data_IF_303076131840
#
_entry.id   IF_303076131840
#
_cell.length_a   1.000
_cell.length_b   1.000
_cell.length_c   1.000
_cell.angle_alpha   90.00
_cell.angle_beta   90.00
_cell.angle_gamma   90.00
#
_symmetry.space_group_name_H-M   'P 1'
#
loop_
_entity.id
_entity.type
_entity.pdbx_description
1 polymer ?
#
# COMPACT_ATOMS: atom_id res chain seq x y z
N UNK A 1 -55.74 -14.25 84.70
CA UNK A 1 -55.70 -12.91 85.32
C UNK A 1 -54.24 -12.64 85.18
N UNK A 2 -53.84 -11.78 84.46
CA UNK A 2 -54.18 -10.39 83.77
C UNK A 2 -52.81 -9.66 82.51
N UNK A 3 -53.46 -9.49 81.51
CA UNK A 3 -53.70 -8.41 81.07
C UNK A 3 -52.18 -7.86 81.03
N UNK A 4 -51.76 -7.75 79.62
CA UNK A 4 -50.83 -6.68 79.29
C UNK A 4 -50.60 -5.27 79.96
N UNK A 5 -49.25 -5.02 79.77
CA UNK A 5 -48.91 -3.47 78.81
C UNK A 5 -47.29 -3.08 79.01
N UNK A 6 -46.53 -3.27 77.94
CA UNK A 6 -45.95 -2.13 76.79
C UNK A 6 -45.73 -0.58 77.90
N UNK A 7 -44.72 -0.54 78.27
CA UNK A 7 -43.74 0.51 77.25
C UNK A 7 -42.16 0.65 77.73
N UNK A 8 -41.22 0.56 76.81
CA UNK A 8 -40.49 1.47 76.58
C UNK A 8 -38.93 1.60 77.30
N UNK A 9 -38.02 1.67 76.94
CA UNK A 9 -36.53 2.32 77.37
C UNK A 9 -35.41 1.67 77.84
N UNK A 10 -34.84 1.61 77.22
CA UNK A 10 -33.24 2.08 77.65
C UNK A 10 -32.35 0.53 77.68
N UNK A 11 -31.11 0.46 77.55
CA UNK A 11 -29.82 -0.06 77.91
C UNK A 11 -30.22 -1.61 77.58
N UNK A 12 -29.19 -1.94 76.46
CA UNK A 12 -28.81 -3.41 75.80
C UNK A 12 -27.91 -3.04 74.53
N UNK A 13 -27.66 -1.85 73.85
CA UNK A 13 -26.91 -1.67 72.37
C UNK A 13 -25.72 -0.95 72.74
N UNK A 14 -25.61 -0.39 74.07
CA UNK A 14 -24.01 1.00 73.86
C UNK A 14 -23.30 0.17 74.54
N UNK A 15 -22.92 -1.03 74.27
CA UNK A 15 -21.44 -1.77 74.87
C UNK A 15 -21.20 -2.68 73.57
N UNK A 16 -20.46 -1.77 72.32
CA UNK A 16 -19.44 -1.80 71.45
C UNK A 16 -19.19 -0.47 71.54
N UNK A 17 -18.72 0.12 72.30
CA UNK A 17 -17.61 1.41 71.95
C UNK A 17 -16.27 0.99 72.96
N UNK A 18 -15.73 0.50 71.93
CA UNK A 18 -14.20 0.23 71.74
C UNK A 18 -13.59 0.52 70.54
N UNK A 19 -12.56 1.04 69.79
CA UNK A 19 -12.35 1.08 68.55
C UNK A 19 -12.43 2.10 67.81
N UNK A 20 -12.90 3.17 68.35
CA UNK A 20 -13.22 4.26 67.35
C UNK A 20 -12.23 5.66 67.96
N UNK A 21 -11.18 5.42 67.02
CA UNK A 21 -10.28 6.53 66.77
C UNK A 21 -9.32 6.15 66.13
N UNK A 22 -9.72 6.09 64.76
CA UNK A 22 -8.21 6.49 63.64
C UNK A 22 -8.74 5.83 62.41
N UNK A 23 -9.20 7.13 61.39
CA UNK A 23 -9.27 6.62 59.99
C UNK A 23 -10.44 6.96 59.60
N UNK A 24 -11.25 8.41 59.81
CA UNK A 24 -12.54 8.81 59.76
C UNK A 24 -12.91 10.63 59.68
N UNK A 25 -11.65 10.87 59.24
CA UNK A 25 -11.78 12.68 59.16
C UNK A 25 -10.09 13.18 58.18
N UNK A 26 -10.09 12.87 56.79
CA UNK A 26 -9.56 13.80 55.80
C UNK A 26 -9.68 13.28 54.39
N UNK A 27 -11.06 13.26 53.88
CA UNK A 27 -11.88 12.77 52.73
C UNK A 27 -12.78 13.97 52.23
N UNK A 28 -12.62 15.27 52.56
CA UNK A 28 -13.92 15.84 51.74
C UNK A 28 -12.69 17.86 52.12
N UNK A 29 -12.51 18.27 50.31
CA UNK A 29 -11.91 19.04 49.83
C UNK A 29 -10.78 18.75 49.14
N UNK A 30 -10.91 18.62 48.09
CA UNK A 30 -10.10 18.42 46.56
C UNK A 30 -10.70 18.13 45.47
N UNK A 31 -11.95 18.89 45.46
CA UNK A 31 -12.70 18.15 43.97
C UNK A 31 -13.39 19.42 44.03
N UNK A 32 -12.65 20.42 42.78
CA UNK A 32 -13.18 21.53 42.23
C UNK A 32 -12.17 21.61 41.49
N UNK A 33 -10.55 22.24 41.71
CA UNK A 33 -9.43 22.09 40.31
C UNK A 33 -9.77 21.67 39.31
N UNK A 34 -9.91 19.88 38.92
CA UNK A 34 -9.49 18.86 38.42
C UNK A 34 -10.59 19.20 37.39
N UNK A 35 -11.93 19.56 37.46
CA UNK A 35 -12.61 19.60 36.31
C UNK A 35 -12.94 20.43 35.27
N UNK A 36 -12.24 21.86 35.69
CA UNK A 36 -11.80 22.22 34.24
C UNK A 36 -11.13 22.29 33.34
N UNK A 37 -10.18 21.54 33.72
CA UNK A 37 -9.05 20.88 33.31
C UNK A 37 -9.57 19.69 32.22
N UNK A 38 -10.23 19.37 32.66
CA UNK A 38 -11.10 17.67 31.62
C UNK A 38 -11.82 18.58 31.28
N UNK A 39 -12.95 19.44 31.45
CA UNK A 39 -13.67 20.15 30.34
C UNK A 39 -12.85 20.21 29.18
N UNK A 40 -12.24 21.96 29.76
CA UNK A 40 -10.96 22.32 28.59
C UNK A 40 -10.38 21.03 27.15
N UNK A 41 -9.85 20.05 28.04
CA UNK A 41 -8.91 19.02 27.73
C UNK A 41 -10.25 18.05 26.30
N UNK A 42 -11.72 18.12 26.84
CA UNK A 42 -12.45 17.46 26.18
C UNK A 42 -13.07 18.52 25.17
N UNK A 43 -13.16 19.51 25.24
CA UNK A 43 -13.54 20.83 24.19
C UNK A 43 -12.68 21.29 23.46
N UNK A 44 -11.23 21.15 23.40
CA UNK A 44 -10.31 21.19 22.62
C UNK A 44 -10.38 19.56 22.00
N UNK A 45 -10.31 18.28 22.00
CA UNK A 45 -10.41 17.49 21.59
C UNK A 45 -11.65 17.31 20.34
N UNK A 46 -12.82 17.87 21.29
CA UNK A 46 -13.83 17.71 20.30
C UNK A 46 -13.82 18.91 19.01
N UNK A 47 -13.05 19.98 19.26
CA UNK A 47 -12.82 21.16 18.52
C UNK A 47 -11.65 20.58 17.50
N UNK A 48 -10.90 19.78 17.98
CA UNK A 48 -9.81 19.28 16.82
C UNK A 48 -10.40 18.17 15.83
N UNK A 49 -11.53 17.33 16.94
CA UNK A 49 -12.37 16.23 15.82
C UNK A 49 -13.03 17.35 14.70
N UNK A 50 -14.30 18.07 15.08
CA UNK A 50 -14.30 18.87 14.78
C UNK A 50 -13.91 19.83 13.67
N UNK A 51 -12.35 20.17 14.03
CA UNK A 51 -11.69 20.76 12.41
C UNK A 51 -11.05 19.90 11.83
N UNK A 52 -11.19 18.96 12.36
CA UNK A 52 -10.93 17.91 10.81
C UNK A 52 -11.74 16.89 10.41
N UNK A 53 -13.15 17.20 10.91
CA UNK A 53 -14.03 16.58 10.19
C UNK A 53 -14.20 17.48 9.09
N UNK A 54 -14.76 19.36 9.36
CA UNK A 54 -14.65 20.09 8.92
C UNK A 54 -13.79 20.24 7.48
N UNK A 55 -12.30 19.85 8.14
CA UNK A 55 -11.40 19.89 6.80
C UNK A 55 -11.38 18.87 5.53
N UNK A 56 -11.91 17.94 6.40
CA UNK A 56 -12.10 16.09 5.72
C UNK A 56 -13.95 16.83 4.98
N UNK A 57 -14.44 17.93 5.43
CA UNK A 57 -15.82 18.16 4.68
C UNK A 57 -15.39 19.15 3.36
N UNK A 58 -14.30 20.42 3.82
CA UNK A 58 -14.04 21.32 2.78
C UNK A 58 -13.01 20.61 1.59
N UNK A 59 -12.27 19.40 2.28
CA UNK A 59 -11.48 18.74 1.09
C UNK A 59 -12.32 17.80 0.10
N UNK A 60 -13.58 17.52 0.57
CA UNK A 60 -14.57 16.79 -0.30
C UNK A 60 -15.25 17.71 -1.34
N UNK A 61 -15.55 19.00 -0.63
CA UNK A 61 -16.40 19.53 -1.49
C UNK A 61 -15.26 20.77 -2.73
N UNK A 62 -14.40 20.64 -2.86
CA UNK A 62 -13.57 20.50 -4.11
C UNK A 62 -13.38 19.06 -5.07
N UNK A 63 -13.95 17.93 -4.56
CA UNK A 63 -13.20 16.26 -4.97
C UNK A 63 -14.64 16.05 -5.38
N UNK A 64 -15.77 16.63 -5.81
CA UNK A 64 -17.10 16.70 -5.99
C UNK A 64 -17.51 15.79 -6.97
N UNK A 65 -16.55 15.31 -8.00
CA UNK A 65 -16.38 14.48 -9.39
C UNK A 65 -16.04 13.30 -9.42
N UNK A 66 -16.86 12.26 -9.79
CA UNK A 66 -16.82 10.99 -9.80
C UNK A 66 -15.30 10.88 -10.41
N UNK A 67 -15.21 11.63 -11.38
CA UNK A 67 -13.81 11.70 -12.66
C UNK A 67 -12.45 12.08 -11.96
N UNK A 68 -12.78 13.28 -10.53
CA UNK A 68 -11.13 13.74 -10.05
C UNK A 68 -11.02 12.64 -9.18
N UNK A 69 -12.15 11.90 -7.72
CA UNK A 69 -11.52 11.21 -7.14
C UNK A 69 -11.12 9.41 -8.01
N UNK A 70 -11.49 9.45 -9.25
CA UNK A 70 -10.63 8.44 -9.67
C UNK A 70 -9.32 8.56 -9.89
N UNK A 71 -8.96 10.29 -10.26
CA UNK A 71 -7.89 10.30 -10.58
C UNK A 71 -6.88 10.72 -9.65
N UNK A 72 -7.05 10.87 -8.40
CA UNK A 72 -6.89 10.03 -7.04
C UNK A 72 -5.98 8.94 -6.42
N UNK A 73 -6.83 8.39 -6.75
CA UNK A 73 -7.16 6.60 -6.67
C UNK A 73 -5.85 6.33 -7.36
N UNK A 74 -5.67 6.55 -9.04
CA UNK A 74 -4.89 6.69 -9.73
C UNK A 74 -2.95 7.07 -8.83
N UNK A 75 -3.54 8.43 -8.77
CA UNK A 75 -2.44 8.97 -8.56
C UNK A 75 -1.58 7.66 -7.45
N UNK A 76 -2.58 7.43 -6.41
CA UNK A 76 -2.16 6.56 -4.95
C UNK A 76 -1.34 5.62 -5.68
N UNK A 77 -1.97 4.68 -7.03
CA UNK A 77 -1.64 3.90 -7.62
C UNK A 77 -0.18 3.96 -8.20
N UNK A 78 0.30 4.98 -8.63
CA UNK A 78 1.13 5.67 -9.70
C UNK A 78 2.33 5.84 -7.90
N UNK A 79 2.17 5.95 -6.94
CA UNK A 79 2.69 6.06 -6.02
C UNK A 79 3.10 4.92 -5.43
N UNK A 80 2.40 3.76 -5.45
CA UNK A 80 2.80 2.26 -4.59
C UNK A 80 1.88 2.49 -3.58
N UNK A 81 0.53 3.39 -3.40
CA UNK A 81 -0.48 3.12 -2.26
C UNK A 81 -1.65 2.23 -2.47
N UNK A 82 -1.27 0.79 -2.92
CA UNK A 82 -2.46 -0.14 -3.33
C UNK A 82 -3.37 -0.30 -2.28
N UNK A 83 -2.82 -0.80 -1.06
CA UNK A 83 -3.75 -0.78 0.34
C UNK A 83 -4.27 0.72 0.11
N UNK A 84 -3.71 1.43 0.47
CA UNK A 84 -4.48 2.76 0.79
C UNK A 84 -5.88 3.00 -0.73
N UNK A 85 -4.93 2.94 -1.74
CA UNK A 85 -6.30 3.22 -3.11
C UNK A 85 -7.34 2.15 -3.06
N UNK A 86 -7.66 0.79 -2.25
CA UNK A 86 -8.57 -0.24 -2.14
C UNK A 86 -9.60 0.87 -1.52
N UNK A 87 -8.69 1.32 -0.07
CA UNK A 87 -10.10 1.81 0.91
C UNK A 87 -10.53 2.91 0.11
N UNK A 88 -9.97 3.81 -0.68
CA UNK A 88 -11.00 4.14 -1.63
C UNK A 88 -11.21 4.49 -2.74
N UNK A 89 -10.90 3.28 -3.38
CA UNK A 89 -12.22 2.40 -4.27
C UNK A 89 -13.46 2.11 -3.45
N UNK A 90 -13.55 2.03 -2.28
CA UNK A 90 -14.53 1.22 -1.66
C UNK A 90 -15.57 2.37 -1.40
N UNK A 91 -14.87 3.24 -0.69
CA UNK A 91 -15.19 4.56 -0.70
C UNK A 91 -16.04 5.34 -1.64
N UNK A 92 -15.22 5.47 -2.80
CA UNK A 92 -15.99 6.11 -4.19
C UNK A 92 -16.92 5.34 -5.04
N UNK A 93 -16.83 3.67 -4.76
CA UNK A 93 -18.05 2.76 -5.24
C UNK A 93 -19.20 3.12 -4.47
N UNK A 94 -18.85 3.46 -2.76
CA UNK A 94 -19.84 3.50 -2.14
C UNK A 94 -21.25 4.40 -2.42
N UNK A 95 -20.46 5.32 -3.22
CA UNK A 95 -21.00 7.24 -3.04
C UNK A 95 -21.27 6.81 -4.62
N UNK A 96 -20.46 6.47 -5.86
CA UNK A 96 -21.23 7.09 -6.97
C UNK A 96 -21.54 5.29 -7.63
N UNK A 97 -21.33 4.20 -7.23
CA UNK A 97 -21.70 2.80 -7.53
C UNK A 97 -20.43 2.19 -8.42
N UNK A 98 -20.58 0.99 -8.90
CA UNK A 98 -19.62 0.33 -9.57
C UNK A 98 -19.41 0.86 -10.92
N UNK A 99 -18.43 1.31 -11.41
CA UNK A 99 -18.20 1.72 -12.88
C UNK A 99 -17.19 0.66 -13.43
N UNK A 100 -16.88 0.14 -14.89
CA UNK A 100 -15.68 0.23 -15.41
C UNK A 100 -14.18 0.71 -15.31
N UNK A 101 -14.89 1.58 -14.82
CA UNK A 101 -13.29 2.35 -14.38
C UNK A 101 -13.04 2.52 -12.76
N UNK A 102 -13.50 2.03 -12.23
CA UNK A 102 -13.78 1.64 -10.37
C UNK A 102 -13.16 0.56 -10.92
N UNK A 103 -13.83 -0.49 -11.51
CA UNK A 103 -13.11 -1.58 -11.66
C UNK A 103 -12.17 -2.08 -12.25
N UNK A 104 -11.66 -1.70 -13.02
CA UNK A 104 -10.34 -1.61 -13.10
C UNK A 104 -9.54 -1.01 -12.54
N UNK A 105 -9.35 -0.22 -11.80
CA UNK A 105 -8.39 0.67 -10.80
C UNK A 105 -8.62 -0.58 -9.52
N UNK A 106 -9.62 -1.07 -8.79
CA UNK A 106 -9.99 -1.77 -8.46
C UNK A 106 -8.95 -3.19 -8.67
N UNK A 107 -9.02 -3.93 -9.54
CA UNK A 107 -8.55 -4.73 -10.40
C UNK A 107 -7.07 -5.07 -9.95
N UNK A 108 -6.84 -4.08 -10.53
CA UNK A 108 -5.14 -3.56 -10.30
C UNK A 108 -4.36 -3.38 -9.03
N UNK A 109 -5.35 -2.68 -8.31
CA UNK A 109 -4.96 -2.72 -6.60
C UNK A 109 -4.87 -4.29 -6.17
N UNK A 110 -6.03 -5.11 -6.46
CA UNK A 110 -6.13 -6.44 -5.91
C UNK A 110 -5.13 -7.05 -6.25
N UNK A 111 -4.31 -6.70 -7.84
CA UNK A 111 -3.49 -8.03 -8.31
C UNK A 111 -2.16 -7.12 -7.28
N UNK A 112 -1.79 -5.73 -6.91
CA UNK A 112 -0.65 -5.39 -6.94
C UNK A 112 -0.80 -5.78 -5.34
N UNK A 113 -1.63 -6.21 -4.74
CA UNK A 113 -1.41 -6.68 -3.18
C UNK A 113 -2.28 -8.41 -2.78
N UNK A 114 -1.87 -8.96 -4.15
CA UNK A 114 -1.57 -10.34 -3.54
C UNK A 114 -2.95 -10.86 -3.73
N UNK A 115 -3.94 -10.18 -4.07
CA UNK A 115 -5.30 -11.16 -3.91
C UNK A 115 -5.75 -11.27 -5.28
N UNK A 116 -5.19 -12.00 -5.72
CA UNK A 116 -5.33 -12.70 -7.30
C UNK A 116 -6.42 -13.38 -7.42
N UNK A 117 -7.48 -13.92 -6.84
CA UNK A 117 -8.47 -14.63 -7.24
C UNK A 117 -9.84 -13.37 -7.18
N UNK A 118 -9.58 -12.28 -6.50
CA UNK A 118 -10.30 -11.10 -6.37
C UNK A 118 -10.08 -10.38 -7.92
N UNK A 119 -8.52 -9.77 -7.96
CA UNK A 119 -8.41 -9.20 -9.42
C UNK A 119 -8.78 -9.83 -10.38
N UNK A 120 -8.90 -11.18 -10.51
CA UNK A 120 -9.35 -12.25 -11.80
C UNK A 120 -10.92 -11.81 -11.89
N UNK A 121 -11.76 -12.13 -10.53
CA UNK A 121 -12.79 -11.61 -10.83
C UNK A 121 -12.94 -10.59 -11.34
N UNK A 122 -12.50 -9.46 -10.78
CA UNK A 122 -12.81 -7.74 -11.16
C UNK A 122 -12.37 -7.65 -12.53
N UNK A 123 -10.69 -8.19 -13.21
CA UNK A 123 -10.60 -8.20 -14.47
C UNK A 123 -11.66 -8.76 -15.59
N UNK A 124 -12.56 -10.25 -15.13
CA UNK A 124 -13.91 -10.70 -15.88
C UNK A 124 -14.80 -9.73 -16.03
N UNK A 125 -14.95 -9.13 -14.89
CA UNK A 125 -16.21 -7.97 -15.11
C UNK A 125 -15.98 -6.55 -16.30
N UNK A 126 -14.99 -6.60 -16.64
CA UNK A 126 -14.57 -5.57 -18.27
C UNK A 126 -14.51 -5.59 -19.12
N UNK A 127 -14.91 -7.48 -19.17
CA UNK A 127 -15.01 -7.98 -20.76
C UNK A 127 -16.50 -7.70 -21.05
N UNK A 128 -16.66 -7.27 -22.11
CA UNK A 128 -17.57 -6.71 -22.96
C UNK A 128 -17.74 -4.91 -22.77
N UNK A 129 -16.88 -4.42 -22.07
CA UNK A 129 -16.78 -2.83 -21.43
C UNK A 129 -15.53 -2.33 -22.52
N UNK A 130 -15.49 -0.85 -22.95
CA UNK A 130 -14.85 -0.63 -23.31
C UNK A 130 -13.80 -0.25 -22.90
N UNK A 131 -13.34 -1.21 -21.66
CA UNK A 131 -12.29 -1.57 -20.75
C UNK A 131 -12.07 -3.16 -20.90
N UNK A 132 -12.14 -3.56 -21.89
CA UNK A 132 -12.14 -5.27 -21.55
C UNK A 132 -10.44 -5.17 -22.28
N UNK A 133 -10.09 -4.46 -22.61
CA UNK A 133 -8.59 -4.34 -23.19
C UNK A 133 -7.66 -4.89 -21.83
N UNK A 134 -7.62 -3.84 -20.58
CA UNK A 134 -7.18 -4.00 -19.23
C UNK A 134 -7.73 -5.11 -18.91
N UNK A 135 -8.59 -5.74 -18.76
CA UNK A 135 -9.90 -6.60 -18.35
C UNK A 135 -8.49 -8.18 -19.19
N UNK A 136 -8.40 -7.91 -20.55
CA UNK A 136 -7.43 -9.04 -20.93
C UNK A 136 -5.77 -8.84 -20.81
N UNK A 137 -5.35 -7.63 -20.54
CA UNK A 137 -4.18 -7.55 -20.00
C UNK A 137 -3.95 -8.46 -18.71
N UNK A 138 -4.71 -7.75 -17.77
CA UNK A 138 -4.56 -8.03 -16.19
C UNK A 138 -4.98 -9.70 -16.27
N UNK A 139 -5.55 -10.56 -16.80
CA UNK A 139 -5.40 -11.74 -16.81
C UNK A 139 -4.45 -12.59 -17.36
N UNK A 140 -3.73 -11.82 -18.65
CA UNK A 140 -2.58 -12.01 -19.25
C UNK A 140 -1.18 -12.73 -18.15
N UNK A 141 -1.43 -11.34 -17.16
CA UNK A 141 -0.74 -10.79 -15.95
C UNK A 141 -0.28 -11.67 -14.85
N UNK A 142 -2.00 -12.10 -14.72
CA UNK A 142 -1.86 -13.03 -14.02
C UNK A 142 -1.69 -14.70 -14.33
N UNK A 143 -2.04 -14.80 -14.99
CA UNK A 143 -1.55 -16.01 -16.16
C UNK A 143 0.02 -16.18 -16.00
N UNK A 144 0.58 -15.59 -16.11
CA UNK A 144 2.10 -15.17 -16.29
C UNK A 144 2.43 -15.04 -14.52
N UNK A 145 2.10 -14.75 -13.83
CA UNK A 145 2.31 -14.86 -12.38
C UNK A 145 2.54 -16.49 -12.03
N UNK A 146 1.23 -16.91 -12.25
CA UNK A 146 1.19 -18.58 -12.26
C UNK A 146 1.98 -19.16 -13.19
N UNK A 147 2.88 -18.91 -14.02
CA UNK A 147 3.91 -19.65 -14.66
C UNK A 147 3.25 -19.68 -15.94
N UNK A 148 2.24 -19.89 -16.29
CA UNK A 148 1.22 -20.27 -17.41
C UNK A 148 1.26 -19.67 -18.35
N UNK A 149 2.69 -19.11 -19.27
CA UNK A 149 2.62 -18.66 -20.00
C UNK A 149 2.20 -18.33 -21.42
N UNK A 150 2.05 -19.75 -22.13
CA UNK A 150 1.05 -19.86 -23.16
C UNK A 150 -0.61 -18.97 -23.12
N UNK A 151 -1.08 -19.49 -22.02
CA UNK A 151 -2.53 -18.70 -22.15
C UNK A 151 -2.37 -16.70 -21.39
N UNK A 152 -1.10 -16.68 -20.75
CA UNK A 152 -0.83 -15.24 -20.97
C UNK A 152 -0.58 -14.65 -22.23
N UNK A 153 0.36 -15.24 -23.22
CA UNK A 153 0.33 -14.51 -24.80
C UNK A 153 -1.11 -14.62 -24.86
N UNK A 154 -2.21 -15.80 -24.91
CA UNK A 154 -3.18 -15.76 -25.33
C UNK A 154 -4.17 -14.42 -25.00
N UNK A 155 -4.00 -14.07 -23.73
CA UNK A 155 -4.70 -12.86 -23.25
C UNK A 155 -4.22 -11.56 -23.72
N UNK A 156 -2.88 -11.54 -23.41
CA UNK A 156 -2.07 -10.34 -23.70
C UNK A 156 -2.54 -9.76 -25.50
N UNK A 157 -2.24 -11.10 -26.22
CA UNK A 157 -2.79 -11.18 -27.61
C UNK A 157 -4.11 -10.31 -27.81
N UNK A 158 -5.19 -10.70 -27.24
CA UNK A 158 -6.56 -10.31 -27.03
C UNK A 158 -6.63 -8.77 -26.28
N UNK A 159 -5.51 -8.42 -25.33
CA UNK A 159 -5.44 -7.58 -25.18
C UNK A 159 -5.11 -5.97 -26.21
N UNK A 160 -3.40 -6.72 -26.92
CA UNK A 160 -3.15 -5.94 -27.96
C UNK A 160 -4.24 -5.56 -29.15
N UNK A 161 -5.00 -6.50 -29.32
CA UNK A 161 -6.19 -6.21 -30.53
C UNK A 161 -7.35 -5.21 -29.92
N UNK A 162 -7.21 -4.35 -28.69
CA UNK A 162 -8.13 -3.94 -28.28
C UNK A 162 -7.18 -2.57 -27.98
N UNK A 163 -6.16 -2.26 -27.68
CA UNK A 163 -5.34 -1.24 -27.34
C UNK A 163 -3.40 -1.89 -28.26
N UNK A 164 -3.62 -1.60 -29.44
CA UNK A 164 -2.38 -2.21 -30.19
C UNK A 164 -1.14 -0.97 -29.96
N UNK A 165 -1.19 0.20 -29.31
CA UNK A 165 -0.29 1.61 -29.81
C UNK A 165 0.15 1.22 -27.66
N UNK A 166 -0.35 0.20 -26.85
CA UNK A 166 0.11 0.54 -25.46
C UNK A 166 1.54 -0.34 -25.39
N UNK A 167 2.42 0.67 -25.16
CA UNK A 167 3.69 0.32 -25.41
C UNK A 167 4.13 -0.93 -23.95
N UNK A 168 3.38 -0.61 -22.51
CA UNK A 168 3.58 -1.85 -21.56
C UNK A 168 2.83 -3.04 -22.05
N UNK A 169 1.82 -3.13 -23.13
CA UNK A 169 1.30 -4.48 -23.14
C UNK A 169 2.26 -4.79 -24.23
N UNK A 170 2.62 -4.35 -25.07
CA UNK A 170 3.25 -4.96 -25.85
C UNK A 170 4.49 -5.55 -25.26
N UNK A 171 5.23 -4.29 -24.53
CA UNK A 171 6.44 -5.22 -23.33
C UNK A 171 5.90 -6.56 -22.64
N UNK A 172 4.96 -6.66 -22.06
CA UNK A 172 4.46 -7.46 -21.56
C UNK A 172 3.98 -8.71 -22.41
N UNK A 173 3.46 -9.11 -23.81
CA UNK A 173 3.27 -9.56 -24.65
C UNK A 173 4.59 -10.34 -25.07
N UNK A 174 5.66 -9.39 -25.67
CA UNK A 174 7.04 -9.78 -25.87
C UNK A 174 7.53 -10.34 -24.39
N UNK A 175 7.68 -10.07 -23.31
CA UNK A 175 7.60 -11.06 -21.95
C UNK A 175 7.53 -12.25 -22.52
N UNK A 176 6.20 -12.56 -22.54
CA UNK A 176 5.09 -13.49 -22.28
C UNK A 176 5.66 -14.28 -23.46
N UNK A 177 6.09 -14.08 -24.16
CA UNK A 177 6.32 -14.21 -25.81
C UNK A 177 8.04 -15.53 -25.13
N UNK A 178 8.50 -14.84 -24.94
CA UNK A 178 10.02 -15.06 -23.99
C UNK A 178 10.18 -16.37 -23.07
N UNK A 179 9.04 -16.41 -22.39
CA UNK A 179 8.95 -16.80 -21.11
C UNK A 179 8.18 -18.10 -21.88
N UNK A 180 7.46 -17.67 -22.53
CA UNK A 180 6.50 -19.34 -23.49
C UNK A 180 7.78 -20.19 -24.27
N UNK A 181 8.91 -19.79 -24.78
CA UNK A 181 10.11 -20.00 -25.54
C UNK A 181 9.73 -19.39 -27.07
N UNK A 182 8.85 -19.36 -27.47
CA UNK A 182 8.62 -18.15 -28.94
C UNK A 182 9.26 -16.93 -28.54
N UNK A 183 10.71 -17.42 -28.91
CA UNK A 183 11.34 -16.20 -28.80
C UNK A 183 11.68 -15.55 -30.06
N UNK A 184 11.11 -15.99 -32.02
CA UNK A 184 11.53 -15.17 -32.42
C UNK A 184 9.99 -14.65 -32.70
N UNK A 185 8.99 -14.52 -32.14
CA UNK A 185 7.61 -14.33 -32.33
C UNK A 185 7.65 -12.71 -30.87
N UNK A 186 8.41 -12.81 -30.39
CA UNK A 186 8.28 -11.64 -29.69
C UNK A 186 9.39 -10.71 -29.89
N UNK A 187 9.98 -10.19 -30.95
CA UNK A 187 11.17 -9.41 -31.43
C UNK A 187 9.83 -8.35 -32.07
N UNK A 188 9.17 -8.31 -32.65
CA UNK A 188 7.92 -7.46 -33.08
C UNK A 188 7.54 -6.61 -32.04
N UNK A 189 6.80 -7.53 -30.98
CA UNK A 189 6.37 -6.60 -30.07
C UNK A 189 7.14 -5.23 -28.89
N UNK A 190 8.18 -6.34 -28.82
CA UNK A 190 9.58 -5.81 -27.85
C UNK A 190 9.87 -4.30 -29.00
N UNK A 191 10.06 -4.50 -30.15
CA UNK A 191 10.57 -3.24 -30.80
C UNK A 191 9.37 -2.52 -31.05
N UNK A 192 8.17 -2.52 -30.82
CA UNK A 192 6.86 -1.62 -31.13
C UNK A 192 7.21 -0.92 -29.98
N UNK A 193 7.52 -2.02 -28.38
CA UNK A 193 7.11 -0.98 -27.16
C UNK A 193 8.29 -0.37 -26.74
N UNK A 194 9.36 -0.48 -27.70
CA UNK A 194 11.01 0.43 -27.39
C UNK A 194 10.75 1.49 -28.42
N UNK A 195 9.90 1.42 -29.53
CA UNK A 195 9.86 2.80 -30.29
C UNK A 195 8.95 3.66 -29.86
N UNK A 196 7.62 2.99 -29.50
CA UNK A 196 6.41 3.82 -28.60
C UNK A 196 6.80 4.50 -27.35
N UNK A 197 7.41 4.22 -26.36
CA UNK A 197 8.70 4.47 -25.47
C UNK A 197 9.94 4.48 -24.91
N UNK A 198 11.09 4.75 -25.94
CA UNK A 198 12.61 4.71 -25.53
C UNK A 198 12.86 4.58 -24.09
N UNK A 199 12.31 5.41 -23.13
CA UNK A 199 12.19 5.37 -21.96
C UNK A 199 12.32 4.20 -21.17
N UNK A 200 11.26 3.57 -21.26
CA UNK A 200 10.62 2.12 -20.46
C UNK A 200 11.58 1.04 -20.19
N UNK A 201 11.94 1.63 -19.13
CA UNK A 201 12.72 0.43 -18.11
C UNK A 201 12.46 -1.30 -18.31
N UNK A 202 11.32 -1.45 -18.43
CA UNK A 202 10.68 -3.07 -18.74
C UNK A 202 10.37 -2.88 -20.22
N UNK A 203 10.60 -1.98 -21.30
CA UNK A 203 10.70 -2.47 -22.63
C UNK A 203 12.23 -2.56 -23.03
N UNK A 204 12.93 -2.08 -22.62
CA UNK A 204 14.64 -2.45 -22.41
C UNK A 204 15.26 -3.79 -22.03
N UNK A 205 14.84 -4.06 -20.93
CA UNK A 205 15.10 -5.38 -20.06
C UNK A 205 14.26 -6.23 -20.93
N UNK A 206 13.48 -6.38 -21.48
CA UNK A 206 12.92 -7.20 -21.84
C UNK A 206 13.65 -7.60 -23.77
N UNK A 207 13.97 -5.97 -24.11
CA UNK A 207 14.89 -6.35 -25.48
C UNK A 207 16.11 -6.80 -25.12
N UNK A 208 16.39 -7.08 -24.03
CA UNK A 208 18.13 -7.15 -24.00
C UNK A 208 18.30 -8.37 -23.68
N UNK A 209 16.90 -9.11 -22.76
CA UNK A 209 16.26 -10.45 -22.54
C UNK A 209 16.29 -11.16 -24.02
N UNK A 210 15.41 -11.00 -24.66
CA UNK A 210 15.47 -11.12 -26.38
C UNK A 210 16.46 -11.39 -27.07
N UNK A 211 17.86 -10.42 -26.94
CA UNK A 211 18.69 -10.55 -27.81
C UNK A 211 19.87 -11.41 -27.19
N UNK A 212 19.90 -11.50 -25.68
CA UNK A 212 20.39 -12.70 -24.83
C UNK A 212 19.94 -13.97 -25.25
N UNK A 213 18.94 -14.08 -25.37
CA UNK A 213 17.61 -15.44 -25.83
C UNK A 213 18.20 -15.87 -27.39
N UNK A 214 18.14 -14.85 -28.43
CA UNK A 214 18.67 -15.04 -29.65
C UNK A 214 19.87 -15.21 -30.02
N UNK A 215 20.96 -15.51 -28.56
CA UNK A 215 22.24 -15.87 -29.47
C UNK A 215 23.03 -13.99 -30.21
N UNK A 216 22.54 -13.33 -29.76
CA UNK A 216 22.92 -11.93 -29.95
C UNK A 216 23.80 -11.02 -29.06
N UNK A 217 24.83 -11.54 -27.79
CA UNK A 217 25.30 -11.26 -27.23
C UNK A 217 25.52 -10.02 -26.75
N UNK A 218 26.94 -9.71 -27.91
CA UNK A 218 27.18 -8.16 -28.01
C UNK A 218 26.04 -6.96 -28.86
N UNK A 219 25.71 -7.36 -29.11
CA UNK A 219 24.14 -6.27 -29.07
C UNK A 219 23.12 -5.85 -27.90
N UNK A 220 23.15 -7.10 -27.32
CA UNK A 220 22.74 -6.74 -25.80
C UNK A 220 23.43 -6.07 -24.65
N UNK A 221 24.99 -6.54 -24.97
CA UNK A 221 25.48 -5.58 -23.96
C UNK A 221 25.78 -4.12 -24.50
N UNK A 222 25.91 -4.04 -25.87
CA UNK A 222 26.12 -2.74 -26.33
C UNK A 222 24.56 -2.19 -26.30
N UNK A 223 23.37 -2.08 -26.10
CA UNK A 223 22.30 -1.63 -26.11
C UNK A 223 21.80 -1.30 -24.31
N UNK A 224 22.64 -2.50 -23.62
CA UNK A 224 22.20 -2.23 -22.18
C UNK A 224 23.27 -1.02 -21.40
N UNK A 225 24.28 -1.33 -22.12
CA UNK A 225 25.63 0.12 -22.00
C UNK A 225 24.76 1.67 -22.57
N UNK A 226 24.23 1.56 -23.46
CA UNK A 226 23.85 2.29 -24.03
C UNK A 226 23.07 3.12 -23.15
N UNK A 227 21.67 2.39 -22.77
CA UNK A 227 20.90 2.85 -22.23
C UNK A 227 21.31 3.16 -20.17
N UNK A 228 22.78 2.81 -19.86
CA UNK A 228 23.29 2.98 -18.84
C UNK A 228 22.55 1.94 -17.89
N UNK A 229 22.11 1.07 -17.96
CA UNK A 229 21.34 -0.17 -17.04
C UNK A 229 22.43 -0.83 -15.88
N UNK A 230 22.08 -0.96 -15.01
CA UNK A 230 22.75 -0.87 -13.60
C UNK A 230 23.19 -2.32 -13.92
N UNK A 231 25.36 -2.56 -13.41
CA UNK A 231 25.58 -3.36 -13.15
C UNK A 231 24.63 -5.04 -12.90
N UNK A 232 23.83 -4.67 -11.24
CA UNK A 232 22.32 -5.25 -11.23
C UNK A 232 21.35 -5.96 -12.25
N UNK A 233 21.15 -4.69 -13.06
CA UNK A 233 20.29 -5.48 -13.91
C UNK A 233 20.73 -6.36 -15.04
N UNK A 234 21.83 -5.76 -15.43
CA UNK A 234 22.56 -6.69 -16.33
C UNK A 234 22.89 -7.66 -15.78
N UNK A 235 23.39 -8.29 -15.08
CA UNK A 235 23.54 -9.76 -14.35
C UNK A 235 22.46 -10.47 -14.26
N UNK A 236 21.07 -9.74 -13.83
CA UNK A 236 20.01 -10.20 -13.81
C UNK A 236 19.26 -10.68 -15.05
N UNK A 237 19.41 -9.96 -15.89
CA UNK A 237 19.13 -10.47 -17.60
C UNK A 237 20.24 -11.50 -18.35
N UNK A 238 20.94 -11.22 -17.65
CA UNK A 238 21.90 -12.87 -18.24
C UNK A 238 21.66 -14.09 -17.49
N UNK A 239 21.07 -13.78 -16.41
CA UNK A 239 21.07 -15.27 -15.46
C UNK A 239 19.63 -15.34 -15.64
N UNK A 240 18.55 -14.62 -15.87
CA UNK A 240 17.44 -14.86 -16.67
C UNK A 240 17.60 -15.46 -18.17
N UNK A 241 18.58 -15.29 -18.89
CA UNK A 241 18.46 -15.74 -19.91
C UNK A 241 19.04 -17.32 -19.63
N UNK A 242 19.85 -17.53 -19.29
CA UNK A 242 20.92 -18.51 -18.45
C UNK A 242 19.34 -19.81 -18.06
N UNK A 243 18.84 -18.88 -17.33
CA UNK A 243 17.49 -19.94 -16.69
C UNK A 243 15.99 -20.31 -17.70
N UNK A 244 16.11 -19.73 -18.98
CA UNK A 244 15.40 -20.33 -19.57
C UNK A 244 16.05 -20.54 -20.72
N UNK A 245 17.17 -20.58 -21.12
CA UNK A 245 17.92 -21.64 -21.82
C UNK A 245 17.74 -23.20 -20.92
N UNK A 246 18.02 -23.07 -19.87
CA UNK A 246 18.10 -24.55 -19.32
C UNK A 246 17.13 -25.12 -18.91
N UNK A 247 15.59 -24.24 -18.40
CA UNK A 247 14.28 -25.05 -18.40
C UNK A 247 14.00 -25.39 -20.04
N UNK A 248 14.25 -24.94 -20.62
CA UNK A 248 14.32 -25.60 -22.60
C UNK A 248 15.05 -26.64 -22.86
N UNK A 249 16.35 -26.72 -21.93
CA UNK A 249 17.03 -27.58 -22.41
C UNK A 249 16.73 -28.98 -21.25
N UNK A 250 15.85 -28.86 -20.33
CA UNK A 250 15.45 -29.94 -19.38
C UNK A 250 14.21 -30.52 -19.42
N UNK A 251 13.32 -29.74 -20.34
CA UNK A 251 12.02 -29.86 -20.69
C UNK A 251 12.07 -31.45 -21.79
N UNK A 252 11.44 -32.52 -20.90
CA UNK A 252 11.30 -33.75 -21.66
C UNK A 252 10.49 -33.17 -22.92
N UNK A 253 11.13 -34.14 -24.17
CA UNK A 253 9.99 -34.66 -24.89
C UNK A 253 8.67 -35.59 -23.97
N UNK A 254 7.63 -34.76 -23.93
CA UNK A 254 6.79 -35.65 -23.70
C UNK A 254 6.65 -36.12 -22.51
N UNK A 255 6.22 -35.99 -21.42
CA UNK A 255 6.46 -37.22 -19.96
C UNK A 255 5.07 -38.48 -20.06
N UNK A 256 5.34 -39.31 -20.58
CA UNK A 256 4.11 -40.43 -20.27
C UNK A 256 3.58 -40.12 -18.60
N UNK A 257 3.08 -39.96 -17.99
CA UNK A 257 2.14 -39.81 -16.66
C UNK A 257 2.97 -40.35 -15.46
N UNK A 258 3.50 -39.34 -14.97
CA UNK A 258 3.53 -39.99 -13.21
C UNK A 258 3.68 -38.42 -12.41
N UNK A 259 2.88 -38.35 -11.48
CA UNK A 259 2.70 -37.15 -10.75
C UNK A 259 3.45 -37.39 -9.89
N UNK A 260 4.67 -36.27 -9.15
CA UNK A 260 5.46 -35.98 -7.87
C UNK A 260 5.24 -33.97 -8.20
N UNK A 261 4.78 -33.54 -7.44
CA UNK A 261 4.76 -32.01 -7.17
C UNK A 261 5.90 -31.53 -6.65
N UNK A 262 7.43 -31.02 -6.99
CA UNK A 262 7.90 -30.10 -6.45
C UNK A 262 7.54 -28.87 -6.73
N UNK A 263 7.52 -27.78 -5.62
CA UNK A 263 6.78 -26.72 -5.94
C UNK A 263 7.86 -25.96 -5.85
N UNK A 264 8.16 -25.34 -6.94
CA UNK A 264 9.31 -24.51 -7.30
C UNK A 264 9.31 -23.46 -7.46
N UNK A 265 10.25 -22.75 -5.78
CA UNK A 265 10.20 -21.43 -5.86
C UNK A 265 10.32 -20.04 -7.06
N UNK A 266 9.40 -19.97 -7.49
CA UNK A 266 9.40 -18.85 -8.88
C UNK A 266 10.26 -17.73 -8.21
N UNK A 267 11.11 -17.38 -9.17
CA UNK A 267 11.74 -16.16 -9.04
C UNK A 267 10.51 -14.96 -9.57
N UNK A 268 10.20 -14.15 -8.92
CA UNK A 268 9.36 -12.66 -9.20
C UNK A 268 9.81 -12.51 -10.72
N UNK A 269 8.77 -12.08 -11.66
CA UNK A 269 9.01 -11.08 -12.92
C UNK A 269 10.44 -10.27 -12.44
N UNK A 270 10.76 -9.92 -13.08
CA UNK A 270 11.80 -9.19 -13.65
C UNK A 270 11.70 -7.42 -12.93
N UNK A 271 10.74 -6.99 -12.24
CA UNK A 271 10.34 -6.02 -11.91
C UNK A 271 11.44 -5.40 -10.74
N UNK A 272 12.40 -4.51 -11.82
CA UNK A 272 13.18 -3.57 -10.93
C UNK A 272 12.75 -2.96 -9.79
N UNK A 273 12.88 -3.32 -9.07
CA UNK A 273 12.52 -2.91 -7.52
C UNK A 273 13.13 -1.25 -7.64
N UNK A 274 11.96 -0.37 -7.25
CA UNK A 274 11.98 1.51 -6.76
C UNK A 274 13.09 1.26 -5.85
N UNK A 275 13.82 2.05 -6.04
CA UNK A 275 15.05 1.98 -5.28
C UNK A 275 14.54 2.37 -3.79
N UNK A 276 14.70 1.33 -2.67
CA UNK A 276 14.32 2.34 -1.56
C UNK A 276 15.13 3.42 -1.01
N UNK A 277 14.13 4.39 -0.74
CA UNK A 277 14.59 5.56 -0.16
C UNK A 277 13.83 5.15 1.06
N UNK A 278 14.86 4.88 2.35
CA UNK A 278 14.72 4.52 3.63
C UNK A 278 15.37 6.07 4.25
N UNK A 279 14.41 6.89 4.77
CA UNK A 279 14.72 7.58 5.45
C UNK A 279 14.79 7.31 6.48
N UNK A 280 15.37 6.94 7.40
CA UNK A 280 15.68 6.72 9.38
C UNK A 280 14.31 7.43 9.83
N UNK A 281 13.72 7.23 9.51
CA UNK A 281 12.53 8.28 10.51
C UNK A 281 13.06 6.76 11.89
N UNK A 282 13.90 7.24 13.10
CA UNK A 282 14.21 7.09 14.08
C UNK A 282 13.68 7.42 15.11
N UNK A 283 12.62 6.24 15.62
CA UNK A 283 11.84 6.47 16.93
C UNK A 283 12.68 6.39 17.77
N UNK A 284 12.38 8.13 18.40
CA UNK A 284 13.13 8.33 19.66
C UNK A 284 11.82 8.14 20.69
N UNK A 285 12.17 7.22 21.74
CA UNK A 285 11.22 7.05 22.79
C UNK A 285 11.51 8.16 23.92
N UNK A 286 11.09 9.27 23.89
CA UNK A 286 11.54 9.80 25.04
C UNK A 286 11.07 9.32 26.74
N UNK A 287 12.11 8.62 26.98
CA UNK A 287 12.14 8.24 28.32
C UNK A 287 13.36 9.37 28.97
N UNK A 288 12.81 10.37 29.81
CA UNK A 288 13.32 11.50 30.33
C UNK A 288 12.97 11.29 31.81
N UNK A 289 14.35 10.71 32.44
CA UNK A 289 14.08 11.16 33.85
C UNK A 289 14.52 11.91 34.67
N UNK A 290 13.43 12.63 35.41
CA UNK A 290 13.90 14.21 35.88
C UNK A 290 14.73 13.95 37.19
N UNK A 291 16.21 14.65 37.53
CA UNK A 291 16.40 15.09 38.64
C UNK A 291 16.12 16.58 39.34
N UNK A 292 15.98 16.40 40.55
CA UNK A 292 15.68 17.34 41.55
C UNK A 292 16.00 18.67 41.35
N UNK A 293 15.82 20.00 42.08
CA UNK A 293 16.02 20.95 42.66
C UNK A 293 17.68 21.65 43.20
N UNK A 294 18.06 22.64 43.18
CA UNK A 294 17.73 23.49 44.45
C UNK A 294 18.16 25.11 43.68
N UNK A 295 17.31 26.14 44.46
CA UNK A 295 17.18 27.73 44.24
C UNK A 295 18.39 28.48 44.41
N UNK A 296 18.30 29.66 44.74
CA UNK A 296 17.22 30.56 44.54
C UNK A 296 18.11 32.46 44.09
N UNK A 297 17.04 33.03 43.58
CA UNK A 297 17.45 35.21 43.81
C UNK A 297 18.17 35.52 43.25
N UNK A 298 17.58 36.64 42.54
CA UNK A 298 17.10 38.03 42.76
C UNK A 298 17.29 38.92 41.85
N UNK A 299 15.87 39.68 41.47
CA UNK A 299 15.90 41.11 40.56
C UNK A 299 16.47 42.52 41.79
N UNK A 300 16.25 43.12 40.77
CA UNK A 300 15.47 44.03 39.55
C UNK A 300 16.25 45.26 38.31
N UNK A 301 15.18 45.56 37.66
CA UNK A 301 15.57 46.54 36.89
C UNK A 301 16.29 47.46 36.10
N UNK A 302 16.14 48.87 35.29
CA UNK A 302 15.52 48.67 34.07
C UNK A 302 16.51 49.79 33.10
N UNK A 303 16.66 50.21 32.13
CA UNK A 303 16.60 51.57 31.41
C UNK A 303 16.69 50.88 29.78
N UNK A 304 16.11 51.53 28.80
CA UNK A 304 16.04 52.95 28.77
C UNK A 304 17.18 53.41 27.32
N UNK A 305 17.05 53.77 26.03
CA UNK A 305 16.63 54.30 24.93
C UNK A 305 16.78 53.25 23.42
N UNK A 306 16.32 53.70 22.39
CA UNK A 306 16.00 54.62 21.66
C UNK A 306 15.43 53.74 20.27
N UNK A 307 14.55 54.75 19.92
CA UNK A 307 13.68 54.76 18.48
C UNK A 307 14.36 55.59 17.86
N UNK A 308 15.04 55.91 16.40
CA UNK A 308 14.83 56.70 16.05
C UNK A 308 14.98 55.95 13.78
N UNK A 309 14.03 56.22 13.74
CA UNK A 309 13.48 56.51 11.83
C UNK A 309 13.55 57.30 11.06
N UNK A 310 13.89 57.85 10.01
CA UNK A 310 13.41 57.24 9.07
C UNK A 310 14.26 56.17 8.56
#
# INVERSE_FOLDING_TARGET
MKTLDFCNCLSAVRRMLAFASAGAAALVVAGCAGIKDQYAASADAQQRMAAEAAADTKAGATVDTQATYLKLVEQMQKEDLWFASLAHIDALERRWGVSPESTRVRAEALRQTGQAAAAEASYQRLMGTPLEGFGYRGLGLLAGARGNYPDAVQFLRQAQHRAPTDALLLSDLGYAQLRAGSIDEARLPLMQALQLRPDSTQAQANLALYLELSNQQEQAAAMMDANRMSSAARLAIKEAAQQLRRGRAVAPASPLATGMTVREELAPPLVLKASRSSNLIGVRTATRSNPVANAPSTPPSPISTSRDTP
#
